data_IF_084734818155
#
_entry.id   IF_084734818155
#
_cell.length_a   1.000
_cell.length_b   1.000
_cell.length_c   1.000
_cell.angle_alpha   90.00
_cell.angle_beta   90.00
_cell.angle_gamma   90.00
#
_symmetry.space_group_name_H-M   'P 1'
#
loop_
_entity.id
_entity.type
_entity.pdbx_description
1 polymer ?
#
# COMPACT_ATOMS: atom_id res chain seq x y z
N UNK A 1 16.33 -4.35 32.70
CA UNK A 1 16.04 -2.83 33.18
C UNK A 1 15.08 -2.40 31.77
N UNK A 2 14.12 -2.80 32.00
CA UNK A 2 13.12 -2.35 30.94
C UNK A 2 13.03 -0.56 30.91
N UNK A 3 13.79 0.28 30.49
CA UNK A 3 13.19 1.72 30.19
C UNK A 3 12.35 1.97 29.72
N UNK A 4 11.07 2.22 30.32
CA UNK A 4 9.80 2.58 30.00
C UNK A 4 9.82 3.60 29.13
N UNK A 5 10.13 3.82 27.95
CA UNK A 5 9.83 4.54 26.52
C UNK A 5 7.86 4.82 27.02
N UNK A 6 7.63 5.39 27.55
CA UNK A 6 6.16 5.98 27.47
C UNK A 6 6.00 6.78 26.19
N UNK A 7 5.99 6.06 25.63
CA UNK A 7 5.31 6.28 23.81
C UNK A 7 3.28 7.08 24.01
N UNK A 8 3.37 7.95 24.48
CA UNK A 8 2.14 8.89 24.81
C UNK A 8 1.27 8.75 23.55
N UNK A 9 0.36 7.83 23.70
CA UNK A 9 -0.61 7.35 22.60
C UNK A 9 -1.07 8.89 22.23
N UNK A 10 -1.82 8.80 21.23
CA UNK A 10 -2.73 9.91 20.83
C UNK A 10 -4.05 9.44 20.49
N UNK A 11 -5.10 9.90 21.00
CA UNK A 11 -6.67 9.74 20.04
C UNK A 11 -6.37 10.58 18.79
N UNK A 12 -7.05 9.83 17.95
CA UNK A 12 -7.46 10.23 16.22
C UNK A 12 -8.92 10.87 16.27
N UNK A 13 -9.91 10.86 17.61
CA UNK A 13 -10.71 11.31 17.72
C UNK A 13 -11.06 13.17 16.76
N UNK A 14 -11.48 13.34 16.16
CA UNK A 14 -11.48 14.79 15.50
C UNK A 14 -10.61 15.57 14.94
N UNK A 15 -9.69 14.17 14.98
CA UNK A 15 -8.19 14.48 13.93
C UNK A 15 -8.63 14.63 12.69
N UNK A 16 -7.89 15.39 11.65
CA UNK A 16 -8.51 15.87 10.21
C UNK A 16 -7.39 15.19 9.45
N UNK A 17 -7.49 14.02 9.03
CA UNK A 17 -7.28 13.06 8.26
C UNK A 17 -6.72 13.29 6.19
N UNK A 18 -6.17 13.71 5.66
CA UNK A 18 -6.29 13.63 4.56
C UNK A 18 -5.32 12.23 3.71
N UNK A 19 -6.03 11.58 2.70
CA UNK A 19 -5.64 10.55 1.98
C UNK A 19 -5.45 11.03 0.95
N UNK A 20 -4.00 11.11 0.36
CA UNK A 20 -3.55 11.88 -0.85
C UNK A 20 -3.46 10.35 -1.99
N UNK A 21 -4.27 10.20 -3.06
CA UNK A 21 -3.90 8.67 -3.48
C UNK A 21 -4.98 7.75 -2.91
N UNK A 22 -5.71 8.23 -2.31
CA UNK A 22 -6.66 7.12 -0.98
C UNK A 22 -7.80 6.29 -1.33
N UNK A 23 -8.22 6.52 -2.81
CA UNK A 23 -9.46 5.85 -3.54
C UNK A 23 -8.56 4.68 -4.03
N UNK A 24 -7.34 4.17 -3.68
CA UNK A 24 -6.92 2.64 -4.24
C UNK A 24 -6.76 1.67 -3.14
N UNK A 25 -6.24 0.85 -3.40
CA UNK A 25 -6.12 -0.58 -2.28
C UNK A 25 -5.93 -0.12 -1.01
N UNK A 26 -5.13 0.18 -0.78
CA UNK A 26 -4.60 0.64 0.42
C UNK A 26 -5.33 1.80 1.23
N UNK A 27 -5.43 2.58 0.55
CA UNK A 27 -6.04 3.96 1.02
C UNK A 27 -7.79 3.78 1.54
N UNK A 28 -8.79 3.13 0.51
CA UNK A 28 -10.00 3.04 1.10
C UNK A 28 -10.02 2.08 2.50
N UNK A 29 -9.32 0.72 2.11
CA UNK A 29 -8.95 0.11 3.81
C UNK A 29 -8.97 0.96 4.75
N UNK A 30 -7.57 1.88 4.58
CA UNK A 30 -7.33 2.92 5.51
C UNK A 30 -8.55 3.96 6.52
N UNK A 31 -9.19 4.23 5.31
CA UNK A 31 -9.89 5.63 5.33
C UNK A 31 -11.35 5.14 6.30
N UNK A 32 -11.48 3.80 6.02
CA UNK A 32 -12.31 2.96 7.53
C UNK A 32 -11.82 2.76 8.19
N UNK A 33 -10.60 2.22 8.35
CA UNK A 33 -9.88 1.74 9.46
C UNK A 33 -9.87 3.11 10.50
N UNK A 34 -9.65 4.34 9.76
CA UNK A 34 -9.40 5.77 10.85
C UNK A 34 -11.10 6.49 11.04
N UNK A 35 -12.39 6.18 9.88
CA UNK A 35 -13.83 6.55 10.70
C UNK A 35 -14.03 5.35 11.69
N UNK A 36 -13.48 4.45 12.09
CA UNK A 36 -13.27 3.39 13.23
C UNK A 36 -12.54 4.37 14.36
N UNK A 37 -11.66 5.08 14.58
CA UNK A 37 -11.55 5.42 15.76
C UNK A 37 -11.62 7.08 15.26
N UNK A 38 -12.90 7.46 14.68
CA UNK A 38 -13.41 8.75 15.22
C UNK A 38 -12.84 9.96 14.33
N UNK A 39 -11.72 9.60 13.77
CA UNK A 39 -10.99 10.44 12.44
C UNK A 39 -12.09 11.23 11.29
N UNK A 40 -11.87 12.44 11.06
CA UNK A 40 -12.73 13.33 10.52
C UNK A 40 -11.80 12.64 9.18
N UNK A 41 -12.06 12.15 8.24
CA UNK A 41 -10.96 11.36 6.57
C UNK A 41 -12.01 12.05 5.63
N UNK A 42 -11.13 12.63 4.39
CA UNK A 42 -11.16 13.50 2.93
C UNK A 42 -9.53 12.06 2.41
N UNK A 43 -10.34 11.86 1.33
CA UNK A 43 -9.68 11.37 0.00
C UNK A 43 -9.81 11.65 -1.03
N UNK A 44 -8.62 12.64 -1.79
CA UNK A 44 -8.33 12.93 -2.87
C UNK A 44 -7.75 12.23 -3.33
N UNK A 45 -8.36 11.76 -4.63
CA UNK A 45 -8.02 10.78 -5.86
C UNK A 45 -8.29 11.61 -7.22
N UNK A 46 -7.92 11.10 -8.28
CA UNK A 46 -8.06 11.89 -9.53
C UNK A 46 -8.16 10.70 -10.01
N UNK A 47 -8.89 9.32 -9.41
CA UNK A 47 -8.82 7.88 -10.28
C UNK A 47 -8.34 7.61 -11.53
N UNK A 48 -7.23 7.97 -11.75
CA UNK A 48 -6.18 7.61 -12.81
C UNK A 48 -5.74 6.09 -13.15
N UNK A 49 -5.74 5.48 -11.40
CA UNK A 49 -5.40 4.10 -11.32
C UNK A 49 -6.75 3.21 -11.05
N UNK A 50 -6.71 2.32 -11.84
CA UNK A 50 -7.90 1.37 -11.34
C UNK A 50 -9.47 2.20 -11.96
N UNK A 51 -9.55 2.83 -12.74
CA UNK A 51 -10.36 3.49 -13.32
C UNK A 51 -11.43 2.96 -14.29
N UNK A 52 -12.96 3.02 -13.51
CA UNK A 52 -13.76 2.71 -14.19
C UNK A 52 -14.48 2.40 -15.26
N UNK A 53 -13.95 3.66 -16.42
CA UNK A 53 -13.81 3.98 -17.24
C UNK A 53 -13.06 3.10 -18.63
N UNK A 54 -11.87 3.04 -17.79
CA UNK A 54 -10.71 2.40 -18.37
C UNK A 54 -11.23 0.94 -18.93
N UNK A 55 -11.49 0.62 -17.01
CA UNK A 55 -12.08 -1.17 -17.02
C UNK A 55 -12.87 -1.30 -17.99
N UNK A 56 -14.16 -0.82 -18.13
CA UNK A 56 -14.79 -1.33 -19.37
C UNK A 56 -14.70 -1.31 -20.56
N UNK A 57 -13.63 -0.61 -20.97
CA UNK A 57 -13.22 -0.36 -22.60
C UNK A 57 -11.88 -1.78 -22.54
N UNK A 58 -11.79 -2.15 -21.50
CA UNK A 58 -10.31 -3.10 -21.55
C UNK A 58 -10.20 -3.99 -22.29
N UNK A 59 -9.41 -4.44 -23.18
CA UNK A 59 -9.37 -5.71 -23.81
C UNK A 59 -8.05 -6.65 -22.86
N UNK A 60 -7.56 -6.20 -22.04
CA UNK A 60 -6.23 -6.78 -21.45
C UNK A 60 -7.54 -8.03 -20.58
N UNK A 61 -8.38 -7.87 -20.08
CA UNK A 61 -9.11 -8.51 -18.96
C UNK A 61 -9.54 -8.97 -19.48
N UNK A 62 -10.50 -10.44 -19.46
CA UNK A 62 -11.74 -10.91 -19.78
C UNK A 62 -12.57 -10.26 -19.05
N UNK A 63 -14.24 -10.53 -19.62
CA UNK A 63 -15.54 -10.43 -19.44
C UNK A 63 -15.66 -9.84 -17.70
N UNK A 64 -15.64 -11.12 -17.09
CA UNK A 64 -15.30 -11.90 -16.05
C UNK A 64 -14.32 -11.08 -15.03
N UNK A 65 -13.55 -10.89 -15.21
CA UNK A 65 -12.61 -10.28 -14.71
C UNK A 65 -12.74 -8.86 -14.51
N UNK A 66 -13.22 -7.87 -15.33
CA UNK A 66 -13.53 -6.36 -15.89
C UNK A 66 -14.84 -6.40 -14.77
N UNK A 67 -15.66 -7.11 -14.42
CA UNK A 67 -17.09 -7.26 -13.98
C UNK A 67 -16.65 -7.07 -12.36
N UNK A 68 -15.43 -8.14 -12.42
CA UNK A 68 -15.35 -7.85 -10.64
C UNK A 68 -14.61 -6.88 -10.52
N UNK A 69 -14.03 -6.22 -10.97
CA UNK A 69 -12.60 -4.58 -10.47
C UNK A 69 -13.38 -3.65 -10.44
N UNK A 70 -14.76 -4.06 -11.20
CA UNK A 70 -15.76 -2.45 -11.65
C UNK A 70 -16.52 -2.66 -10.50
N UNK A 71 -16.97 -4.27 -9.70
CA UNK A 71 -17.64 -4.09 -8.75
C UNK A 71 -17.11 -3.87 -7.11
N UNK A 72 -15.40 -4.48 -7.40
CA UNK A 72 -14.86 -4.09 -6.04
C UNK A 72 -14.06 -2.11 -6.36
N UNK A 73 -13.96 -2.18 -7.15
CA UNK A 73 -14.30 -0.12 -7.43
C UNK A 73 -15.14 0.47 -6.58
N UNK A 74 -16.51 -0.04 -7.06
CA UNK A 74 -17.86 0.67 -6.46
C UNK A 74 -17.87 0.06 -5.11
N UNK A 75 -17.56 -0.85 -4.45
CA UNK A 75 -17.54 -1.38 -3.49
C UNK A 75 -16.69 -0.22 -2.59
N UNK A 76 -15.59 -0.37 -2.96
CA UNK A 76 -14.76 0.58 -2.07
C UNK A 76 -15.07 1.94 -2.40
N UNK A 77 -15.90 2.71 -3.06
CA UNK A 77 -16.52 4.31 -2.73
C UNK A 77 -17.80 4.10 -1.68
N UNK A 78 -18.66 2.80 -1.90
CA UNK A 78 -19.37 2.58 -1.43
C UNK A 78 -19.30 2.58 0.39
N UNK A 79 -18.26 1.40 0.41
CA UNK A 79 -17.85 1.46 1.54
C UNK A 79 -17.47 2.65 2.66
N UNK A 80 -16.70 3.51 1.90
CA UNK A 80 -16.11 4.86 2.27
C UNK A 80 -17.43 5.85 2.46
N UNK A 81 -18.29 5.69 1.29
CA UNK A 81 -19.58 6.85 1.29
C UNK A 81 -20.24 6.34 2.53
N UNK A 82 -20.42 5.07 3.02
CA UNK A 82 -21.32 4.63 4.17
C UNK A 82 -20.56 4.86 5.89
N UNK A 83 -19.73 5.34 5.64
CA UNK A 83 -18.59 5.25 6.81
C UNK A 83 -18.20 7.14 6.97
N UNK A 84 -19.27 7.79 5.82
CA UNK A 84 -19.14 9.53 5.87
C UNK A 84 -17.70 9.95 5.69
N UNK A 85 -16.67 8.93 4.90
CA UNK A 85 -15.22 9.48 4.20
C UNK A 85 -15.67 10.56 3.40
N UNK A 86 -15.33 11.59 3.02
CA UNK A 86 -15.29 13.22 2.30
C UNK A 86 -14.46 12.33 0.99
N UNK A 87 -14.98 13.01 -0.35
CA UNK A 87 -13.69 12.93 -1.28
C UNK A 87 -13.75 14.14 -1.94
N UNK A 88 -12.89 14.32 -2.90
CA UNK A 88 -12.48 14.90 -3.52
C UNK A 88 -12.03 14.31 -4.63
N UNK A 89 -12.42 14.79 -5.66
CA UNK A 89 -11.87 14.61 -7.09
C UNK A 89 -10.59 15.29 -7.49
N UNK A 90 -10.02 15.49 -7.22
CA UNK A 90 -8.99 16.02 -7.62
C UNK A 90 -6.89 15.50 -7.94
N UNK A 91 -6.75 16.08 -8.79
CA UNK A 91 -5.25 15.89 -9.21
C UNK A 91 -4.39 16.65 -7.64
N UNK A 92 -3.48 15.50 -6.94
CA UNK A 92 -2.23 15.68 -6.00
C UNK A 92 -1.16 17.14 -6.98
N UNK A 93 -0.86 16.54 -8.16
CA UNK A 93 -0.16 17.59 -8.89
C UNK A 93 -0.52 18.68 -9.46
N UNK A 94 -1.85 19.12 -9.06
CA UNK A 94 -1.89 20.70 -9.86
C UNK A 94 -2.13 21.00 -8.20
N UNK A 95 -1.30 21.85 -7.57
CA UNK A 95 -1.25 22.69 -6.59
C UNK A 95 -2.26 23.96 -6.45
N UNK A 96 -3.30 24.18 -7.81
CA UNK A 96 -4.51 25.57 -7.27
C UNK A 96 -5.44 24.72 -6.54
N UNK A 97 -6.10 23.15 -7.67
CA UNK A 97 -6.87 22.60 -6.53
C UNK A 97 -6.41 21.98 -5.33
N UNK A 98 -5.28 21.18 -5.50
CA UNK A 98 -5.07 20.83 -4.25
C UNK A 98 -5.17 21.63 -3.24
N UNK A 99 -4.31 23.52 -2.99
CA UNK A 99 -4.45 24.06 -2.23
C UNK A 99 -5.82 24.46 -1.61
N UNK A 100 -6.71 24.74 -2.68
CA UNK A 100 -8.15 24.78 -1.92
C UNK A 100 -8.73 23.61 -1.44
N UNK A 101 -8.59 22.20 -1.77
CA UNK A 101 -9.47 21.53 -0.96
C UNK A 101 -8.16 21.35 0.75
N UNK A 102 -7.07 21.97 0.76
CA UNK A 102 -5.77 21.61 1.78
C UNK A 102 -6.72 22.93 2.86
N UNK A 103 -6.39 24.14 2.28
CA UNK A 103 -6.90 24.60 3.11
C UNK A 103 -8.46 25.34 3.36
N UNK A 104 -9.04 24.66 3.14
CA UNK A 104 -10.90 24.44 3.41
C UNK A 104 -10.87 23.53 4.47
N UNK A 105 -10.55 22.03 3.87
CA UNK A 105 -10.19 20.82 5.15
C UNK A 105 -9.14 21.01 6.26
N UNK A 106 -8.40 21.53 5.98
CA UNK A 106 -7.21 21.74 6.89
C UNK A 106 -6.81 21.01 7.80
N UNK A 107 -6.43 19.83 7.04
CA UNK A 107 -5.61 17.94 7.72
C UNK A 107 -4.54 18.64 8.58
N UNK A 108 -4.48 18.19 9.94
CA UNK A 108 -3.70 18.19 10.95
C UNK A 108 -2.83 16.74 10.65
N UNK A 109 -3.42 16.07 9.59
CA UNK A 109 -2.33 14.54 9.17
C UNK A 109 -2.47 14.33 8.00
N UNK A 110 -1.55 13.95 7.15
CA UNK A 110 -1.68 14.12 5.66
C UNK A 110 -0.92 12.19 5.84
N UNK A 111 -1.79 11.44 4.99
CA UNK A 111 -0.91 10.11 4.40
C UNK A 111 -0.70 9.98 2.85
N UNK A 112 0.51 10.43 2.71
CA UNK A 112 0.56 10.15 0.69
C UNK A 112 0.74 8.86 0.28
N UNK A 113 -0.03 8.66 -0.48
CA UNK A 113 -0.20 6.84 -0.74
C UNK A 113 -0.36 7.30 -2.86
N UNK A 114 0.05 8.57 -3.09
CA UNK A 114 -0.42 8.56 -4.47
C UNK A 114 0.80 7.81 -5.37
N UNK A 115 0.70 7.36 -6.26
CA UNK A 115 1.61 6.63 -7.09
C UNK A 115 1.29 5.49 -8.26
N UNK A 116 2.02 5.36 -9.05
CA UNK A 116 1.67 3.67 -10.41
C UNK A 116 2.61 2.99 -9.41
N UNK A 117 1.84 2.06 -8.69
CA UNK A 117 2.17 1.19 -7.85
C UNK A 117 2.53 -0.26 -8.42
N UNK A 118 2.41 -0.77 -9.57
CA UNK A 118 2.95 -1.79 -10.85
C UNK A 118 5.06 -1.10 -11.47
N UNK A 119 5.76 -1.67 -10.86
CA UNK A 119 6.74 -1.67 -11.15
C UNK A 119 7.26 -1.76 -12.56
N UNK A 120 6.39 -2.46 -13.45
CA UNK A 120 6.10 -2.96 -14.85
C UNK A 120 5.66 -1.17 -15.55
N UNK A 121 4.61 -1.05 -15.10
CA UNK A 121 3.94 0.09 -15.77
C UNK A 121 4.49 1.10 -15.34
N UNK A 122 5.14 1.57 -13.97
CA UNK A 122 5.89 2.73 -13.81
C UNK A 122 7.31 2.65 -14.79
N UNK A 123 7.79 1.69 -14.78
CA UNK A 123 9.37 1.59 -16.21
C UNK A 123 8.37 1.91 -17.38
N UNK A 124 7.42 1.84 -17.75
CA UNK A 124 6.58 1.97 -19.38
C UNK A 124 6.57 3.23 -19.60
N UNK A 125 5.87 3.98 -18.40
CA UNK A 125 5.38 5.13 -18.34
C UNK A 125 6.32 6.22 -16.90
N UNK A 126 7.78 6.17 -17.33
CA UNK A 126 8.68 6.98 -16.47
C UNK A 126 8.31 8.07 -16.36
N UNK A 127 8.09 9.24 -16.44
CA UNK A 127 7.83 10.23 -17.03
C UNK A 127 6.35 10.37 -15.75
N UNK A 128 5.89 10.06 -16.12
CA UNK A 128 4.19 9.92 -15.17
C UNK A 128 4.55 9.28 -14.37
N UNK A 129 5.68 8.32 -13.97
CA UNK A 129 5.24 7.79 -12.65
C UNK A 129 6.00 8.75 -11.97
N UNK A 130 7.41 9.65 -12.31
CA UNK A 130 7.89 10.34 -11.21
C UNK A 130 7.01 11.19 -11.24
N UNK A 131 6.41 12.05 -12.24
CA UNK A 131 5.48 13.03 -11.81
C UNK A 131 4.95 12.77 -10.85
N UNK A 132 4.13 11.88 -11.15
CA UNK A 132 2.63 11.70 -9.79
C UNK A 132 3.76 10.97 -8.55
N UNK A 133 4.81 10.31 -8.34
CA UNK A 133 5.14 9.97 -7.34
C UNK A 133 6.17 11.56 -6.92
N UNK A 134 7.10 12.22 -7.27
CA UNK A 134 7.58 13.40 -6.62
C UNK A 134 6.90 14.71 -6.96
N UNK A 135 6.11 15.23 -7.97
CA UNK A 135 5.14 16.58 -7.94
C UNK A 135 4.12 16.42 -7.01
N UNK A 136 3.17 15.43 -7.20
CA UNK A 136 2.57 15.24 -5.55
C UNK A 136 2.74 15.56 -4.35
N UNK A 137 4.23 14.40 -4.06
CA UNK A 137 4.59 14.95 -3.01
C UNK A 137 5.55 16.12 -2.40
N UNK A 138 5.92 17.09 -3.92
CA UNK A 138 6.19 18.37 -3.24
C UNK A 138 5.30 19.19 -3.26
N UNK A 139 3.81 19.21 -4.21
CA UNK A 139 2.56 19.86 -3.60
C UNK A 139 2.38 19.81 -2.14
N UNK A 140 2.42 18.74 -1.71
CA UNK A 140 1.88 18.37 -0.09
C UNK A 140 2.56 19.19 0.58
N UNK A 141 4.21 19.20 0.60
CA UNK A 141 5.34 19.72 1.63
C UNK A 141 5.30 21.23 1.34
N UNK A 142 4.95 21.52 -0.03
CA UNK A 142 4.58 22.87 -0.21
C UNK A 142 4.13 23.91 0.57
N UNK A 143 2.82 22.99 0.76
CA UNK A 143 1.86 23.52 1.55
C UNK A 143 1.99 23.44 3.09
N UNK A 144 2.14 22.16 3.34
CA UNK A 144 2.37 22.17 4.47
C UNK A 144 3.95 22.89 5.36
N UNK A 145 4.63 23.46 4.26
CA UNK A 145 5.99 24.68 4.54
C UNK A 145 4.88 25.71 4.85
N UNK A 146 4.31 26.57 4.26
CA UNK A 146 3.41 27.54 3.48
C UNK A 146 2.46 27.75 5.00
N UNK A 147 2.13 26.77 5.71
CA UNK A 147 0.92 26.89 6.47
C UNK A 147 1.20 25.78 7.42
N UNK A 148 1.97 26.15 7.94
CA UNK A 148 3.08 25.29 8.98
C UNK A 148 1.95 24.85 10.82
N UNK A 149 1.17 25.82 10.74
CA UNK A 149 0.26 25.39 11.75
C UNK A 149 -1.04 24.72 11.42
N UNK A 150 -1.01 24.27 10.28
CA UNK A 150 -2.20 23.15 10.03
C UNK A 150 -2.34 21.95 10.04
N UNK A 151 -1.10 21.61 9.41
CA UNK A 151 -0.64 19.63 9.22
C UNK A 151 0.89 19.91 10.35
N UNK A 152 0.62 18.90 11.01
CA UNK A 152 1.81 18.60 11.73
C UNK A 152 2.50 17.11 11.63
N UNK A 153 1.91 16.48 11.19
CA UNK A 153 2.68 15.03 10.63
C UNK A 153 2.31 14.46 9.31
N UNK A 154 3.22 14.06 7.96
CA UNK A 154 2.80 13.45 7.06
C UNK A 154 3.40 12.08 7.13
N UNK A 155 2.83 11.12 6.47
CA UNK A 155 3.08 9.77 6.48
C UNK A 155 3.13 9.79 4.72
N UNK A 156 4.31 9.22 4.48
CA UNK A 156 4.56 8.63 3.31
C UNK A 156 4.92 7.26 3.14
N UNK A 157 3.90 6.80 2.68
CA UNK A 157 3.86 5.38 1.97
C UNK A 157 5.03 5.20 0.32
N UNK A 158 6.25 4.83 1.30
CA UNK A 158 7.47 4.04 0.65
C UNK A 158 7.25 2.79 0.04
N UNK A 159 8.20 1.92 -0.16
CA UNK A 159 7.81 0.33 -0.23
C UNK A 159 9.17 -0.30 0.05
N UNK A 160 9.29 -1.38 0.32
CA UNK A 160 10.09 -2.63 0.75
C UNK A 160 11.38 -2.49 -1.10
N UNK A 161 10.76 -2.07 -1.93
CA UNK A 161 11.49 -2.02 -2.95
C UNK A 161 12.83 -0.91 -3.23
N UNK A 162 12.67 -0.02 -2.07
CA UNK A 162 13.39 0.76 -2.16
C UNK A 162 14.80 0.23 -1.69
N UNK A 163 15.03 -1.07 -1.46
CA UNK A 163 16.12 -2.14 -0.44
C UNK A 163 16.78 -2.43 -1.73
N UNK A 164 16.33 -2.52 -3.15
CA UNK A 164 16.97 -3.07 -4.17
C UNK A 164 16.88 -4.95 -3.81
N UNK A 165 17.82 -5.58 -4.51
CA UNK A 165 17.70 -7.24 -4.47
C UNK A 165 19.07 -7.39 -2.33
N UNK A 166 17.99 -8.13 -2.19
CA UNK A 166 18.75 -8.52 -0.28
C UNK A 166 19.78 -9.23 -0.42
N UNK A 167 20.85 -8.24 0.13
CA UNK A 167 22.47 -9.46 0.46
C UNK A 167 22.10 -10.29 1.19
N UNK A 168 20.99 -10.26 1.95
CA UNK A 168 21.07 -10.88 3.72
C UNK A 168 19.96 -11.69 3.59
N UNK A 169 19.32 -13.09 4.38
CA UNK A 169 17.67 -13.20 4.34
C UNK A 169 17.09 -12.34 4.53
N UNK A 170 17.64 -11.06 5.67
CA UNK A 170 16.65 -10.15 5.77
C UNK A 170 16.95 -8.66 5.96
N UNK A 171 16.07 -7.48 5.85
CA UNK A 171 16.62 -6.19 5.95
C UNK A 171 15.80 -6.11 6.79
N UNK A 172 16.59 -4.55 7.16
CA UNK A 172 15.94 -3.54 8.78
C UNK A 172 16.23 -2.47 7.98
N UNK A 173 15.66 -1.46 8.52
CA UNK A 173 15.36 0.10 8.41
C UNK A 173 16.54 0.83 8.21
N UNK A 174 17.93 -0.01 8.46
CA UNK A 174 19.39 0.82 8.28
C UNK A 174 19.78 0.27 7.51
N UNK A 175 19.34 -1.34 6.58
CA UNK A 175 20.34 -1.35 5.59
C UNK A 175 20.28 -0.23 4.48
N UNK A 176 21.53 -0.26 3.67
CA UNK A 176 21.31 0.69 2.74
C UNK A 176 20.41 0.45 1.17
N UNK A 177 19.92 1.57 1.01
CA UNK A 177 18.77 1.03 -0.14
C UNK A 177 19.62 1.64 -1.11
N UNK A 178 19.40 0.56 -2.23
CA UNK A 178 19.97 0.72 -3.81
C UNK A 178 18.84 0.18 -4.67
N UNK A 179 17.26 1.35 -4.88
CA UNK A 179 16.57 0.98 -5.48
C UNK A 179 16.88 0.80 -6.71
N UNK A 180 16.14 -0.10 -7.87
CA UNK A 180 16.33 -0.24 -8.92
C UNK A 180 14.77 0.10 -9.80
N UNK A 181 14.74 0.70 -11.19
CA UNK A 181 13.60 0.79 -11.85
C UNK A 181 12.92 2.12 -11.30
N UNK A 182 12.26 2.58 -12.32
CA UNK A 182 11.44 4.11 -11.84
C UNK A 182 10.74 4.10 -10.64
N UNK A 183 9.77 3.06 -10.40
CA UNK A 183 9.33 2.95 -9.08
C UNK A 183 10.17 3.54 -7.64
N UNK A 184 10.95 2.59 -7.77
CA UNK A 184 11.50 2.03 -6.21
C UNK A 184 12.68 3.66 -6.12
N UNK A 185 13.06 4.11 -7.54
CA UNK A 185 14.04 4.87 -7.41
C UNK A 185 12.49 6.38 -6.88
N UNK A 186 11.65 6.54 -7.50
CA UNK A 186 10.73 7.60 -6.81
C UNK A 186 10.34 7.23 -5.79
N UNK A 187 10.36 6.11 -5.20
CA UNK A 187 9.62 6.03 -3.73
C UNK A 187 11.09 6.34 -2.61
N UNK A 188 12.16 5.97 -3.20
CA UNK A 188 13.50 6.26 -2.31
C UNK A 188 13.48 8.05 -2.34
N UNK A 189 13.39 8.52 -3.72
CA UNK A 189 13.43 10.33 -3.37
C UNK A 189 12.87 10.90 -2.76
N UNK A 190 11.44 10.16 -2.68
CA UNK A 190 10.01 10.41 -1.73
C UNK A 190 10.64 10.58 -0.06
N UNK A 191 11.39 9.60 0.18
CA UNK A 191 11.72 9.42 1.08
C UNK A 191 13.11 10.41 1.86
N UNK A 192 13.36 11.30 0.77
CA UNK A 192 14.83 11.88 1.45
C UNK A 192 14.13 12.89 0.97
N UNK A 193 13.02 13.64 0.09
CA UNK A 193 12.02 14.76 0.45
C UNK A 193 11.38 15.12 2.04
N UNK A 194 11.06 13.79 2.34
CA UNK A 194 10.23 13.82 3.82
C UNK A 194 11.42 14.05 4.81
N UNK A 195 12.92 13.51 4.88
CA UNK A 195 14.01 13.78 5.74
C UNK A 195 13.99 15.35 5.57
N UNK A 196 14.52 15.87 4.07
CA UNK A 196 15.04 17.33 3.83
C UNK A 196 13.67 18.45 4.86
N UNK A 197 12.38 17.81 3.98
CA UNK A 197 11.64 19.16 5.02
C UNK A 197 11.43 18.69 6.41
N UNK A 198 12.09 17.85 7.07
CA UNK A 198 11.99 17.84 8.44
C UNK A 198 13.22 18.45 8.95
N UNK A 199 14.29 18.60 8.08
CA UNK A 199 15.15 19.37 8.48
C UNK A 199 15.42 21.16 7.95
N UNK A 200 14.95 21.29 6.99
CA UNK A 200 14.23 22.54 6.82
C UNK A 200 13.42 23.43 7.18
N UNK A 201 12.35 22.66 7.63
CA UNK A 201 11.09 23.51 8.50
C UNK A 201 10.17 22.51 9.34
N UNK A 202 11.13 22.08 9.66
CA UNK A 202 10.69 20.96 11.26
C UNK A 202 9.32 20.10 10.80
N UNK A 203 8.38 19.98 9.75
CA UNK A 203 7.39 18.87 9.59
C UNK A 203 8.12 17.41 9.86
N UNK A 204 7.09 17.23 11.18
CA UNK A 204 7.33 15.90 11.54
C UNK A 204 6.82 14.89 10.49
N UNK A 205 7.34 13.70 10.33
CA UNK A 205 7.45 12.24 9.45
C UNK A 205 7.10 11.00 9.78
N UNK A 206 6.54 10.14 9.10
CA UNK A 206 6.24 9.10 9.46
C UNK A 206 6.45 7.72 7.90
N UNK A 207 7.96 7.15 7.65
CA UNK A 207 8.18 6.54 6.50
C UNK A 207 7.70 5.51 6.60
N UNK A 208 6.52 4.72 5.91
CA UNK A 208 6.18 3.52 5.88
C UNK A 208 6.80 2.42 4.45
N UNK A 209 7.94 1.01 4.86
CA UNK A 209 7.99 0.21 3.88
C UNK A 209 7.07 -0.74 3.68
N UNK A 210 5.74 -1.06 2.98
CA UNK A 210 5.09 -2.05 2.93
C UNK A 210 6.32 -3.22 1.88
N UNK A 211 5.67 -4.56 2.03
CA UNK A 211 5.75 -5.65 0.61
C UNK A 211 4.74 -6.51 0.90
N UNK A 212 4.66 -7.11 -0.51
CA UNK A 212 3.82 -8.36 -1.21
C UNK A 212 2.04 -7.79 -0.34
N UNK A 213 1.57 -6.63 -0.55
CA UNK A 213 0.75 -6.33 -0.26
C UNK A 213 -0.54 -7.38 -1.16
N UNK A 214 -1.84 -8.45 -0.06
CA UNK A 214 -2.74 -8.80 -0.52
C UNK A 214 -3.95 -8.69 0.37
N UNK A 215 -5.23 -8.99 -0.14
CA UNK A 215 -6.18 -8.76 0.63
C UNK A 215 -7.69 -8.57 -0.22
N UNK A 216 -8.61 -7.99 0.49
CA UNK A 216 -9.92 -7.99 -0.68
C UNK A 216 -10.32 -7.25 -1.03
N UNK A 217 -10.68 -7.11 -2.14
CA UNK A 217 -11.02 -5.97 -3.07
C UNK A 217 -9.37 -5.48 -4.03
N UNK A 218 -8.76 -6.74 -3.86
CA UNK A 218 -7.63 -5.83 -4.78
C UNK A 218 -7.20 -5.90 -5.89
N UNK A 219 -6.87 -5.02 -6.95
CA UNK A 219 -7.02 -4.78 -8.12
C UNK A 219 -5.24 -4.32 -8.47
N UNK A 220 -4.73 -5.46 -8.27
CA UNK A 220 -3.17 -5.20 -8.59
C UNK A 220 -2.08 -6.25 -9.86
N UNK A 221 -2.94 -7.11 -10.07
CA UNK A 221 -2.53 -8.06 -10.74
C UNK A 221 -1.20 -8.39 -10.30
N UNK A 222 -0.90 -8.36 -9.33
CA UNK A 222 0.24 -8.71 -8.47
C UNK A 222 0.25 -10.81 -8.13
N UNK A 223 0.77 -11.52 -7.96
CA UNK A 223 0.67 -12.93 -7.92
C UNK A 223 -0.26 -13.43 -6.71
N UNK A 224 -0.48 -13.15 -5.86
CA UNK A 224 -1.52 -13.19 -5.15
C UNK A 224 -3.01 -13.24 -5.61
N UNK A 225 -3.27 -12.25 -5.99
CA UNK A 225 -3.97 -12.11 -7.16
C UNK A 225 -4.59 -12.85 -8.39
N UNK A 226 -3.38 -12.90 -8.78
CA UNK A 226 -3.40 -13.64 -10.13
C UNK A 226 -3.39 -15.19 -10.31
N UNK A 227 -2.72 -15.73 -8.95
CA UNK A 227 -2.63 -17.30 -8.86
C UNK A 227 -4.36 -17.61 -8.43
N UNK A 228 -5.39 -16.74 -7.48
CA UNK A 228 -6.28 -17.21 -7.51
C UNK A 228 -7.44 -17.14 -8.98
N UNK A 229 -7.22 -15.51 -9.44
CA UNK A 229 -7.92 -15.70 -10.70
C UNK A 229 -7.55 -16.48 -11.98
N UNK A 230 -6.30 -17.02 -11.97
CA UNK A 230 -6.07 -18.50 -12.64
C UNK A 230 -6.55 -19.48 -12.44
N UNK A 231 -6.69 -19.97 -11.21
CA UNK A 231 -7.23 -21.07 -10.89
C UNK A 231 -8.98 -20.96 -11.16
N UNK A 232 -9.20 -20.26 -10.76
CA UNK A 232 -10.90 -20.05 -10.81
C UNK A 232 -10.69 -19.80 -12.32
N UNK A 233 -10.33 -19.34 -13.36
CA UNK A 233 -10.50 -19.45 -14.23
C UNK A 233 -10.35 -20.91 -15.21
N UNK A 234 -9.61 -21.94 -14.48
CA UNK A 234 -8.78 -22.76 -15.05
C UNK A 234 -7.34 -22.95 -15.81
N UNK A 235 -7.12 -21.85 -15.70
CA UNK A 235 -5.27 -21.65 -16.22
C UNK A 235 -3.76 -22.18 -15.34
N UNK A 236 -3.09 -22.54 -15.73
CA UNK A 236 -2.67 -22.63 -14.80
C UNK A 236 -1.75 -21.78 -13.74
N UNK A 237 -0.96 -21.67 -12.72
CA UNK A 237 -0.59 -21.43 -11.69
C UNK A 237 1.16 -21.17 -12.34
N UNK A 238 1.56 -20.50 -13.06
CA UNK A 238 3.10 -20.60 -13.34
C UNK A 238 3.72 -20.60 -12.10
N UNK A 239 4.81 -21.12 -11.66
CA UNK A 239 5.98 -21.28 -10.61
C UNK A 239 7.33 -21.11 -11.40
N UNK A 240 7.78 -19.95 -11.67
CA UNK A 240 9.11 -19.35 -12.19
C UNK A 240 9.88 -19.99 -10.95
N UNK A 241 10.69 -20.62 -11.93
CA UNK A 241 12.06 -21.29 -10.47
C UNK A 241 11.18 -22.29 -9.53
N UNK A 242 10.60 -23.03 -9.78
CA UNK A 242 9.40 -23.69 -8.88
C UNK A 242 9.37 -23.17 -7.92
N UNK A 243 8.68 -22.23 -8.03
CA UNK A 243 8.44 -20.89 -7.03
C UNK A 243 8.84 -20.70 -5.79
N UNK A 244 10.43 -20.75 -5.87
CA UNK A 244 11.79 -20.59 -4.98
C UNK A 244 11.73 -19.18 -4.56
N UNK A 245 11.00 -18.26 -5.47
CA UNK A 245 11.29 -17.06 -4.96
C UNK A 245 10.44 -16.31 -3.60
N UNK A 246 10.48 -15.91 -3.26
CA UNK A 246 10.38 -15.26 -1.40
C UNK A 246 9.53 -14.01 -1.65
N UNK A 247 9.15 -13.66 -0.90
CA UNK A 247 8.41 -12.62 -0.87
C UNK A 247 7.65 -12.39 0.87
N UNK A 248 8.04 -11.21 1.89
CA UNK A 248 7.08 -11.36 2.82
C UNK A 248 5.66 -10.78 2.44
N UNK A 249 4.83 -11.40 2.40
CA UNK A 249 3.46 -10.94 1.87
C UNK A 249 2.94 -10.82 3.59
N UNK A 250 1.91 -9.60 2.84
CA UNK A 250 1.48 -8.76 4.08
C UNK A 250 0.11 -8.42 4.21
N UNK A 251 -0.70 -9.01 5.17
CA UNK A 251 -2.63 -8.92 4.94
C UNK A 251 -2.30 -7.32 5.10
N UNK A 252 -3.64 -7.02 4.04
CA UNK A 252 -4.05 -5.31 3.99
C UNK A 252 -4.19 -4.53 5.38
N UNK A 253 -5.50 -5.35 6.28
CA UNK A 253 -5.45 -5.15 7.37
C UNK A 253 -4.46 -4.47 8.30
N UNK A 254 -3.41 -5.68 8.48
CA UNK A 254 -1.99 -5.46 8.99
C UNK A 254 -1.19 -4.37 8.68
N UNK A 255 -1.14 -4.23 7.33
CA UNK A 255 -0.97 -2.72 6.88
C UNK A 255 -1.74 -1.49 7.32
N UNK A 256 -2.56 -0.97 7.14
CA UNK A 256 -3.74 -0.46 7.86
C UNK A 256 -3.64 -0.17 9.20
N UNK A 257 -3.48 -0.91 10.12
CA UNK A 257 -3.04 -1.28 11.65
C UNK A 257 -1.82 -0.69 11.94
N UNK A 258 -0.53 -0.76 11.19
CA UNK A 258 0.64 -0.20 11.45
C UNK A 258 0.91 1.04 10.70
N UNK A 259 0.23 1.47 9.88
CA UNK A 259 -0.10 3.19 9.22
C UNK A 259 -0.71 3.63 10.51
N UNK A 260 -2.10 3.66 10.92
CA UNK A 260 -3.10 3.77 11.77
C UNK A 260 -1.80 3.86 13.05
N UNK A 261 -1.35 3.12 13.56
CA UNK A 261 -0.24 3.34 14.78
C UNK A 261 0.65 4.37 14.43
N UNK A 262 1.40 4.53 13.21
CA UNK A 262 1.98 5.25 13.36
C UNK A 262 1.29 6.75 13.52
N UNK A 263 0.68 7.41 13.35
CA UNK A 263 -0.15 8.38 13.49
C UNK A 263 -0.85 8.90 14.98
N UNK A 264 -1.00 7.56 15.61
CA UNK A 264 -1.17 7.25 16.81
C UNK A 264 0.24 7.75 18.09
N UNK A 265 1.07 6.72 17.68
CA UNK A 265 2.10 7.03 18.55
C UNK A 265 3.05 7.79 18.41
N UNK A 266 3.34 8.52 18.99
CA UNK A 266 4.50 9.94 18.66
C UNK A 266 5.62 9.08 18.97
N UNK A 267 6.24 7.77 19.09
CA UNK A 267 7.30 7.30 19.00
C UNK A 267 7.99 6.92 17.23
N UNK A 268 6.89 7.07 16.58
CA UNK A 268 6.56 6.72 15.38
C UNK A 268 7.42 8.10 14.11
N UNK A 269 7.32 9.19 15.22
CA UNK A 269 7.81 10.37 14.41
C UNK A 269 9.05 10.75 14.07
N UNK A 270 9.58 11.03 12.69
CA UNK A 270 11.00 11.50 12.05
C UNK A 270 11.32 9.84 12.18
N UNK A 271 10.67 9.10 11.37
CA UNK A 271 11.41 7.44 11.46
C UNK A 271 10.82 6.98 10.35
N UNK A 272 11.47 5.98 9.79
CA UNK A 272 11.11 5.13 9.10
C UNK A 272 10.78 3.44 9.48
N UNK A 273 9.79 2.91 9.21
CA UNK A 273 9.33 1.75 9.54
C UNK A 273 8.75 0.65 8.21
N UNK A 274 9.71 -1.08 8.36
CA UNK A 274 8.90 -1.97 8.13
C UNK A 274 7.62 -2.14 8.45
N UNK A 275 6.83 -2.18 7.39
CA UNK A 275 4.92 -2.38 7.93
C UNK A 275 4.66 -4.02 6.88
N UNK A 276 5.28 -4.99 7.97
CA UNK A 276 5.33 -6.28 7.05
C UNK A 276 4.82 -7.29 7.75
N UNK A 277 4.37 -8.84 7.48
CA UNK A 277 4.18 -9.60 8.44
C UNK A 277 6.07 -10.12 9.02
N UNK A 278 6.85 -9.52 8.49
CA UNK A 278 8.27 -10.07 8.95
C UNK A 278 8.54 -11.56 9.06
N UNK A 279 7.77 -12.00 7.71
CA UNK A 279 8.49 -13.50 7.70
C UNK A 279 8.25 -13.90 6.20
N UNK A 280 9.22 -13.57 5.83
CA UNK A 280 9.23 -14.30 4.26
C UNK A 280 8.76 -15.56 4.09
N UNK A 281 8.00 -15.90 2.61
CA UNK A 281 7.18 -16.76 2.24
C UNK A 281 7.71 -17.16 0.68
N UNK A 282 7.81 -18.73 0.73
CA UNK A 282 7.84 -19.04 -0.61
C UNK A 282 6.79 -18.65 -1.70
N UNK A 283 6.96 -18.30 -2.88
CA UNK A 283 5.97 -18.41 -3.98
C UNK A 283 5.47 -19.70 -4.15
N UNK A 284 5.39 -20.40 -4.17
CA UNK A 284 4.90 -21.82 -3.95
C UNK A 284 3.90 -22.03 -2.78
N UNK A 285 4.21 -21.77 -1.66
CA UNK A 285 3.24 -21.63 -0.86
C UNK A 285 1.92 -20.67 -0.95
N UNK A 286 1.85 -20.09 -1.84
CA UNK A 286 0.62 -19.57 -2.75
C UNK A 286 0.07 -20.44 -2.84
N UNK A 287 0.41 -21.33 -4.02
CA UNK A 287 -0.16 -22.17 -4.83
C UNK A 287 -0.85 -23.36 -3.81
N UNK A 288 0.15 -23.78 -3.00
CA UNK A 288 0.04 -24.79 -1.77
C UNK A 288 -1.71 -24.57 -1.07
N UNK A 289 -1.63 -23.25 -0.95
CA UNK A 289 -3.07 -22.93 -0.15
C UNK A 289 -4.10 -22.69 -0.93
N UNK A 290 -3.95 -22.31 -2.42
CA UNK A 290 -4.95 -22.38 -3.61
C UNK A 290 -5.32 -23.70 -3.97
N UNK A 291 -4.40 -25.08 -3.63
CA UNK A 291 -5.62 -26.26 -3.72
C UNK A 291 -5.75 -26.90 -3.01
N UNK A 292 -5.49 -26.32 -1.94
CA UNK A 292 -6.54 -26.92 -0.60
C UNK A 292 -7.70 -25.93 -0.89
N UNK A 293 -7.86 -24.79 -1.57
CA UNK A 293 -9.35 -24.25 -1.52
C UNK A 293 -10.03 -24.69 -2.71
N UNK A 294 -9.49 -24.40 -3.99
CA UNK A 294 -9.73 -24.42 -5.18
C UNK A 294 -9.26 -25.62 -5.48
N UNK A 295 -10.61 -26.85 -6.53
CA UNK A 295 -10.18 -28.12 -7.03
C UNK A 295 -9.69 -27.84 -8.55
N UNK A 296 -9.12 -28.45 -8.79
CA UNK A 296 -8.23 -29.17 -9.91
C UNK A 296 -7.02 -27.74 -10.24
N UNK A 297 -6.78 -27.23 -9.37
CA UNK A 297 -5.52 -26.02 -10.37
C UNK A 297 -4.76 -27.32 -10.82
N UNK A 298 -3.95 -26.57 -11.84
CA UNK A 298 -3.11 -26.87 -12.55
C UNK A 298 -1.52 -25.84 -11.77
N UNK A 299 -0.65 -26.94 -11.95
CA UNK A 299 0.37 -25.87 -11.53
C UNK A 299 1.51 -26.05 -12.99
N UNK A 300 2.15 -25.35 -13.37
CA UNK A 300 3.44 -25.28 -14.34
C UNK A 300 4.42 -24.68 -13.76
N UNK A 301 5.53 -25.27 -14.43
CA UNK A 301 6.88 -24.84 -13.55
C UNK A 301 7.31 -23.87 -15.32
N UNK A 302 8.35 -22.79 -14.90
CA UNK A 302 8.74 -21.93 -15.83
C UNK A 302 10.17 -21.94 -15.50
N UNK A 303 10.94 -21.64 -16.08
CA UNK A 303 12.59 -20.95 -16.04
C UNK A 303 12.49 -19.86 -14.58
N UNK A 304 13.30 -19.48 -14.17
CA UNK A 304 13.23 -18.59 -13.08
C UNK A 304 13.67 -17.28 -14.02
N UNK A 305 12.88 -15.92 -14.10
CA UNK A 305 13.39 -14.80 -14.55
C UNK A 305 14.17 -14.24 -14.01
N UNK A 306 15.59 -13.78 -15.08
CA UNK A 306 16.94 -13.27 -14.57
C UNK A 306 16.56 -11.59 -14.38
N UNK A 307 15.30 -11.40 -14.01
CA UNK A 307 15.24 -9.43 -13.97
C UNK A 307 14.56 -9.60 -12.67
N UNK A 308 14.17 -10.45 -12.08
CA UNK A 308 13.13 -10.16 -11.30
C UNK A 308 13.91 -10.00 -9.80
N UNK A 309 13.55 -9.58 -8.79
CA UNK A 309 14.98 -8.91 -7.18
C UNK A 309 14.90 -10.06 -6.72
N UNK A 310 15.77 -10.35 -5.46
CA UNK A 310 15.97 -11.40 -4.76
C UNK A 310 15.50 -10.33 -3.88
N UNK A 311 14.05 -11.03 -2.61
CA UNK A 311 13.27 -10.83 -1.52
C UNK A 311 13.79 -11.53 -0.38
N UNK A 312 13.87 -11.28 0.78
CA UNK A 312 13.64 -12.02 1.68
C UNK A 312 12.62 -11.42 2.68
N UNK A 313 12.66 -11.59 3.86
CA UNK A 313 12.03 -11.07 5.37
C UNK A 313 12.32 -9.35 5.39
N UNK A 314 11.53 -8.64 5.84
CA UNK A 314 11.96 -7.30 6.40
C UNK A 314 11.37 -7.31 8.23
N UNK A 315 12.61 -6.91 8.81
CA UNK A 315 12.47 -7.14 9.82
C UNK A 315 11.63 -5.84 10.86
N UNK A 316 10.96 -6.41 11.32
CA UNK A 316 9.91 -5.40 11.74
C UNK A 316 10.30 -5.03 13.55
N UNK A 317 11.29 -5.24 13.95
CA UNK A 317 12.02 -4.92 15.24
C UNK A 317 11.41 -3.56 16.04
N UNK A 318 11.47 -2.73 14.61
CA UNK A 318 11.53 -0.94 15.13
C UNK A 318 9.88 -0.95 15.24
N UNK A 319 9.11 -1.43 14.34
CA UNK A 319 7.51 -1.18 14.45
C UNK A 319 6.62 -1.64 16.00
N UNK A 320 7.63 -2.86 16.02
CA UNK A 320 7.38 -3.44 17.51
C UNK A 320 7.54 -2.53 18.41
N UNK A 321 8.66 -2.13 18.60
CA UNK A 321 9.38 -1.49 19.57
C UNK A 321 8.46 0.12 19.81
N UNK A 322 8.48 0.95 18.80
CA UNK A 322 7.91 2.46 18.44
C UNK A 322 6.27 2.14 18.26
N UNK A 323 5.74 1.61 17.61
CA UNK A 323 4.63 1.33 17.59
C UNK A 323 3.45 0.89 17.80
N UNK A 324 4.29 -0.48 18.89
CA UNK A 324 3.05 -0.84 19.03
C UNK A 324 3.09 -2.29 17.84
N UNK A 325 3.44 -2.17 17.03
CA UNK A 325 3.15 -3.17 15.85
C UNK A 325 3.17 -4.35 16.20
N UNK A 326 2.29 -5.71 16.03
CA UNK A 326 2.14 -6.67 15.77
C UNK A 326 1.34 -7.26 14.91
N UNK A 327 1.65 -7.70 13.27
CA UNK A 327 0.94 -8.03 12.86
C UNK A 327 0.18 -9.84 13.29
N UNK A 328 -1.09 -9.75 12.62
CA UNK A 328 -2.03 -10.70 13.58
C UNK A 328 -2.25 -11.71 12.07
N UNK A 329 -2.38 -11.62 11.25
CA UNK A 329 -2.38 -12.81 10.08
C UNK A 329 -1.47 -13.67 9.23
N UNK A 330 -0.97 -14.85 9.85
CA UNK A 330 -0.41 -15.11 9.21
C UNK A 330 -0.83 -15.67 7.88
N UNK A 331 0.00 -15.59 6.68
CA UNK A 331 -0.29 -16.32 5.14
C UNK A 331 -1.26 -17.19 5.39
N UNK A 332 -1.23 -18.53 6.06
CA UNK A 332 -2.05 -19.85 5.84
C UNK A 332 -3.28 -19.24 5.98
N UNK A 333 -3.41 -18.20 7.35
CA UNK A 333 -5.40 -17.74 7.35
C UNK A 333 -5.16 -16.79 6.66
N UNK A 334 -4.71 -15.69 6.88
CA UNK A 334 -4.96 -14.52 6.19
C UNK A 334 -5.51 -14.73 4.31
N UNK A 335 -4.62 -15.28 3.85
CA UNK A 335 -4.56 -15.67 2.39
C UNK A 335 -5.56 -16.74 2.32
N UNK A 336 -5.83 -17.89 2.74
CA UNK A 336 -7.23 -18.75 2.97
C UNK A 336 -8.31 -17.90 3.18
N UNK A 337 -8.65 -17.31 3.63
CA UNK A 337 -9.34 -16.42 4.03
C UNK A 337 -10.10 -15.18 2.35
N UNK A 338 -8.90 -14.86 2.17
CA UNK A 338 -8.81 -14.02 0.75
C UNK A 338 -9.14 -14.51 -0.13
N UNK A 339 -8.77 -16.17 -0.53
CA UNK A 339 -8.81 -17.58 -1.41
C UNK A 339 -10.64 -17.57 -0.92
N UNK A 340 -11.26 -17.67 -0.25
CA UNK A 340 -12.31 -17.88 0.49
C UNK A 340 -13.38 -16.69 -0.10
N UNK A 341 -13.05 -15.85 0.09
CA UNK A 341 -13.52 -14.99 -0.15
C UNK A 341 -14.06 -14.36 -1.66
N UNK A 342 -12.68 -14.24 -2.23
CA UNK A 342 -12.53 -14.02 -3.95
C UNK A 342 -13.15 -15.52 -4.58
N UNK A 343 -13.20 -16.67 -4.16
CA UNK A 343 -14.23 -17.45 -4.60
C UNK A 343 -15.63 -17.10 -4.52
N UNK A 344 -16.37 -16.28 -3.11
CA UNK A 344 -17.64 -16.11 -3.14
C UNK A 344 -18.34 -15.21 -4.31
N UNK A 345 -16.83 -14.24 -4.30
CA UNK A 345 -17.02 -12.66 -5.59
C UNK A 345 -17.13 -13.49 -6.77
N UNK A 346 -16.40 -14.55 -7.26
CA UNK A 346 -16.31 -15.06 -8.37
C UNK A 346 -17.73 -15.32 -9.05
N UNK A 347 -18.28 -16.63 -7.80
CA UNK A 347 -19.35 -17.18 -7.79
C UNK A 347 -20.72 -16.53 -8.25
N UNK A 348 -20.69 -15.29 -7.73
CA UNK A 348 -21.97 -14.39 -7.48
C UNK A 348 -22.13 -13.64 -8.77
N UNK A 349 -20.71 -13.89 -9.83
CA UNK A 349 -21.05 -12.57 -11.32
C UNK A 349 -21.24 -13.78 -12.45
N UNK A 350 -21.80 -15.05 -12.04
CA UNK A 350 -22.07 -16.13 -13.19
C UNK A 350 -23.19 -16.29 -13.08
#
# INVERSE_FOLDING_TARGET
>A
MTTGLDYKKQSLKDEKIMLVGGAGFIGHHLALALREKDADVIVIDHLQVNNIVQMLSSTEYSKKQREIYIKFITDRFDLMRNKGVKFANADARDLSALSDIYLTYKPTKIVHLAAISSAVVANKMSSLAYDIQINSLRNILDLCKNHKEITNQVVFMSSSTVYGDFKEKSVNETTRPQPRGVYANGKYIGERMMREAKSLFDLDYTIIRPSALYGVRCISGRVSQKFIENALSGKPLILEGGGGGMLDFTHIDDLTEGITRSLIYKGGLSKTFNITFGNARYISELADIIKDKIPNVIIEEAPKANDKPIRGTLEIERAKKYLDFTPSRPLEKGYANYCDWYLGQWTNLG
#
